data_IF_009481774841
#
_entry.id   IF_009481774841
#
_cell.length_a   1.000
_cell.length_b   1.000
_cell.length_c   1.000
_cell.angle_alpha   90.00
_cell.angle_beta   90.00
_cell.angle_gamma   90.00
#
_symmetry.space_group_name_H-M   'P 1'
#
loop_
_entity.id
_entity.type
_entity.pdbx_description
1 polymer ?
#
# COMPACT_ATOMS: atom_id res chain seq x y z
N UNK A 1 -10.09 -3.73 12.15
CA UNK A 1 -10.01 -4.79 11.64
C UNK A 1 -8.86 -5.93 10.98
N UNK A 2 -8.59 -6.77 11.80
CA UNK A 2 -7.16 -7.56 11.44
C UNK A 2 -7.53 -8.08 9.90
N UNK A 3 -8.97 -8.06 9.34
CA UNK A 3 -9.11 -8.51 7.63
C UNK A 3 -9.32 -7.62 6.92
N UNK A 4 -9.02 -6.11 7.80
CA UNK A 4 -8.15 -5.12 6.27
C UNK A 4 -7.69 -5.12 5.24
N UNK A 5 -5.92 -5.47 5.96
CA UNK A 5 -4.95 -5.74 5.36
C UNK A 5 -3.87 -6.93 5.51
N UNK A 6 -3.56 -7.02 4.61
CA UNK A 6 -2.72 -8.65 4.76
C UNK A 6 -1.70 -8.09 4.23
N UNK A 7 -0.21 -8.98 3.60
CA UNK A 7 0.87 -9.16 3.56
C UNK A 7 1.82 -8.05 4.73
N UNK A 8 3.07 -7.60 3.83
CA UNK A 8 3.87 -6.81 4.66
C UNK A 8 5.24 -7.05 4.30
N UNK A 9 6.22 -6.16 4.01
CA UNK A 9 7.78 -6.10 3.76
C UNK A 9 8.84 -7.03 5.13
N UNK A 10 8.11 -7.53 6.03
CA UNK A 10 8.82 -8.35 6.66
C UNK A 10 8.70 -9.93 6.49
N UNK A 11 7.00 -10.16 5.35
CA UNK A 11 6.76 -11.35 5.20
C UNK A 11 7.84 -11.02 3.99
N UNK A 12 7.97 -10.30 3.02
CA UNK A 12 8.54 -10.05 1.77
C UNK A 12 7.46 -10.15 0.46
N UNK A 13 6.40 -9.31 1.34
CA UNK A 13 4.92 -9.56 0.32
C UNK A 13 4.78 -7.75 0.51
N UNK A 14 4.11 -7.31 -0.23
CA UNK A 14 3.63 -6.18 -0.94
C UNK A 14 1.98 -6.37 0.45
N UNK A 15 1.94 -4.99 1.05
CA UNK A 15 0.60 -4.59 1.84
C UNK A 15 -0.39 -4.52 0.81
N UNK A 16 -1.40 -5.78 0.68
CA UNK A 16 -2.67 -5.44 0.36
C UNK A 16 -3.56 -5.53 1.09
N UNK A 17 -4.65 -5.40 0.76
CA UNK A 17 -6.55 -5.30 0.58
C UNK A 17 -6.86 -6.82 1.31
N UNK A 18 -7.10 -7.30 2.48
CA UNK A 18 -8.01 -8.60 3.05
C UNK A 18 -8.95 -8.59 2.81
N UNK A 19 -9.41 -7.39 3.01
CA UNK A 19 -11.61 -7.60 2.98
C UNK A 19 -11.82 -6.24 2.01
N UNK A 20 -12.99 -6.41 2.26
CA UNK A 20 -13.76 -4.99 1.25
C UNK A 20 -13.32 -3.77 2.89
N UNK A 21 -12.59 -3.10 2.22
CA UNK A 21 -13.25 -1.56 2.86
C UNK A 21 -14.48 -1.21 2.86
N UNK A 22 -15.35 -0.49 3.29
CA UNK A 22 -16.63 -0.23 3.56
C UNK A 22 -16.58 0.84 2.37
N UNK A 23 -16.54 0.56 1.58
CA UNK A 23 -16.50 2.08 0.84
C UNK A 23 -18.19 2.33 0.32
N UNK A 24 -18.56 2.75 1.79
CA UNK A 24 -19.74 3.55 1.52
C UNK A 24 -19.67 4.67 -0.07
N UNK A 25 -19.47 4.35 -1.15
CA UNK A 25 -20.00 4.71 -2.31
C UNK A 25 -21.16 4.50 -2.77
N UNK A 26 -22.06 3.95 -2.06
CA UNK A 26 -23.47 3.64 -2.84
C UNK A 26 -24.31 4.08 -1.51
N UNK A 27 -25.42 5.21 -2.08
CA UNK A 27 -26.40 5.36 -1.17
C UNK A 27 -26.07 6.74 0.33
N UNK A 28 -26.17 7.89 -0.32
CA UNK A 28 -26.64 8.58 0.79
C UNK A 28 -26.41 8.82 1.97
N UNK A 29 -25.36 9.89 2.60
CA UNK A 29 -25.55 10.77 3.72
C UNK A 29 -24.67 10.28 4.62
N UNK A 30 -23.45 10.38 5.11
CA UNK A 30 -22.16 10.18 6.01
C UNK A 30 -21.16 10.33 6.14
N UNK A 31 -19.96 10.99 6.74
CA UNK A 31 -18.25 11.36 6.15
C UNK A 31 -17.50 10.42 6.12
N UNK A 32 -17.40 9.84 5.66
CA UNK A 32 -16.07 8.96 5.22
C UNK A 32 -15.81 8.70 4.21
N UNK A 33 -15.59 9.94 3.29
CA UNK A 33 -15.17 9.57 1.85
C UNK A 33 -13.40 9.46 1.35
N UNK A 34 -13.41 8.09 1.27
CA UNK A 34 -12.46 7.78 0.40
C UNK A 34 -11.93 8.47 -0.69
N UNK A 35 -11.41 9.63 -0.74
CA UNK A 35 -11.28 10.25 -2.00
C UNK A 35 -10.06 9.40 -2.98
N UNK A 36 -10.82 8.84 -4.05
CA UNK A 36 -10.10 7.96 -5.27
C UNK A 36 -9.85 8.52 -6.01
N UNK A 37 -8.19 8.28 -6.44
CA UNK A 37 -8.05 8.47 -8.09
C UNK A 37 -8.24 7.03 -8.32
N UNK A 38 -9.31 6.90 -9.13
CA UNK A 38 -9.33 5.48 -10.01
C UNK A 38 -10.47 4.93 -9.68
N UNK A 39 -10.79 3.70 -9.76
CA UNK A 39 -11.22 2.44 -9.13
C UNK A 39 -10.92 2.19 -8.50
N UNK A 40 -12.09 1.54 -7.32
CA UNK A 40 -12.92 1.23 -6.07
C UNK A 40 -11.80 0.11 -5.58
N UNK A 41 -11.34 0.47 -4.61
CA UNK A 41 -10.44 -0.67 -4.05
C UNK A 41 -10.73 -2.28 -3.61
N UNK A 42 -10.27 -3.16 -4.34
CA UNK A 42 -11.14 -4.29 -4.42
C UNK A 42 -9.72 -4.89 -3.01
N UNK A 43 -10.51 -5.92 -2.74
CA UNK A 43 -9.83 -7.12 -1.82
C UNK A 43 -8.53 -7.91 -2.37
N UNK A 44 -7.88 -8.01 -2.15
CA UNK A 44 -6.34 -8.60 -3.29
C UNK A 44 -5.24 -7.51 -3.66
N UNK A 45 -5.97 -6.18 -3.72
CA UNK A 45 -5.86 -5.19 -4.26
C UNK A 45 -3.62 -5.01 -3.65
N UNK A 46 -2.96 -4.46 -4.12
CA UNK A 46 -1.96 -4.13 -3.89
C UNK A 46 -2.29 -2.48 -3.13
N UNK A 47 -1.44 -2.04 -1.97
CA UNK A 47 -1.68 -0.76 -1.39
C UNK A 47 0.08 -0.25 -1.57
N UNK A 48 -0.72 0.80 -1.77
CA UNK A 48 1.30 1.39 -2.55
C UNK A 48 1.00 2.79 -1.42
N UNK A 49 0.22 3.82 -1.58
CA UNK A 49 0.10 4.96 -0.41
C UNK A 49 -1.64 5.11 0.74
N UNK A 50 -0.87 5.40 1.55
CA UNK A 50 -2.88 5.82 2.40
C UNK A 50 -1.80 7.62 2.38
N UNK A 51 -2.88 8.44 2.63
CA UNK A 51 -2.84 9.31 2.77
C UNK A 51 -1.98 10.59 1.92
N UNK A 52 -1.22 10.15 0.86
CA UNK A 52 0.49 10.20 0.38
C UNK A 52 1.22 10.00 1.27
N UNK A 53 1.12 9.07 1.92
CA UNK A 53 2.38 8.00 2.91
C UNK A 53 2.61 6.88 1.93
N UNK A 54 3.73 6.81 1.64
CA UNK A 54 4.05 5.89 0.70
C UNK A 54 4.01 4.74 1.69
N UNK A 55 3.13 3.36 2.00
CA UNK A 55 3.45 2.19 2.75
C UNK A 55 3.69 0.84 1.46
N UNK A 56 3.99 0.93 0.47
CA UNK A 56 5.09 -0.15 0.19
C UNK A 56 6.11 -0.60 0.65
N UNK A 57 6.88 -1.32 0.96
CA UNK A 57 7.93 -1.51 1.47
C UNK A 57 7.68 -1.19 3.49
N UNK A 58 6.69 -1.13 3.76
CA UNK A 58 6.50 -1.10 5.38
C UNK A 58 6.22 -2.38 5.92
N UNK A 59 6.25 -2.75 7.28
CA UNK A 59 6.10 -3.81 7.37
C UNK A 59 4.41 -3.54 8.15
N UNK A 60 3.54 -4.82 7.99
CA UNK A 60 2.23 -5.11 8.52
C UNK A 60 1.32 -3.88 9.56
N UNK A 61 2.56 -4.13 10.31
CA UNK A 61 2.09 -3.39 11.79
C UNK A 61 2.35 -1.87 11.49
N UNK A 62 3.16 -1.71 10.56
CA UNK A 62 3.42 -0.45 10.36
C UNK A 62 2.59 0.76 9.11
N UNK A 63 2.19 -0.56 8.35
CA UNK A 63 1.06 -0.04 7.33
C UNK A 63 -0.43 0.14 8.17
N UNK A 64 -0.73 -0.97 9.11
CA UNK A 64 -1.72 -0.70 9.91
C UNK A 64 -1.84 0.93 11.14
N UNK A 65 -0.68 0.75 11.29
CA UNK A 65 -0.43 1.84 12.09
C UNK A 65 -0.74 3.33 11.46
N UNK A 66 -0.05 3.35 9.96
CA UNK A 66 -0.68 4.86 9.41
C UNK A 66 -2.15 4.65 8.93
N UNK A 67 -2.79 3.69 8.30
CA UNK A 67 -4.35 3.20 8.40
C UNK A 67 -4.88 3.89 9.54
N UNK A 68 -4.53 3.38 10.70
CA UNK A 68 -5.45 4.20 11.88
C UNK A 68 -4.94 5.55 12.74
N UNK A 69 -3.77 6.21 12.28
CA UNK A 69 -3.33 7.48 12.40
C UNK A 69 -4.18 8.57 11.32
N UNK A 70 -4.65 7.80 10.56
CA UNK A 70 -5.99 9.06 9.83
C UNK A 70 -6.88 8.68 10.16
N UNK A 71 -7.50 9.64 10.45
CA UNK A 71 -9.42 9.39 11.30
C UNK A 71 -9.89 10.51 9.75
N UNK A 72 -10.69 9.50 9.01
CA UNK A 72 -11.02 10.22 7.94
C UNK A 72 -11.30 11.88 7.22
N UNK A 73 -11.12 11.96 6.29
CA UNK A 73 -11.43 10.92 5.55
C UNK A 73 -9.77 10.02 4.62
N UNK A 74 -9.86 8.82 4.41
CA UNK A 74 -8.33 8.46 4.22
C UNK A 74 -8.56 7.88 2.42
N UNK A 75 -7.53 8.16 2.08
CA UNK A 75 -7.00 7.81 0.93
C UNK A 75 -6.04 6.85 0.41
N UNK A 76 -6.48 6.15 -0.31
CA UNK A 76 -5.66 4.77 -0.87
C UNK A 76 -5.25 5.03 -2.30
N UNK A 77 -4.08 4.43 -2.60
CA UNK A 77 -3.58 4.35 -3.47
C UNK A 77 -3.47 2.90 -3.49
N UNK A 78 -4.14 2.41 -4.36
CA UNK A 78 -3.86 0.74 -4.76
C UNK A 78 -4.19 0.37 -6.29
N UNK A 79 -3.33 -0.62 -6.01
CA UNK A 79 -3.37 -1.07 -7.98
C UNK A 79 -3.62 -2.91 -8.03
N UNK A 80 -4.33 -3.12 -8.86
CA UNK A 80 -4.39 -4.44 -8.93
C UNK A 80 -3.02 -4.98 -9.39
N UNK A 81 -2.96 -6.70 -9.14
CA UNK A 81 -1.96 -7.45 -9.10
C UNK A 81 -1.80 -8.02 -10.81
N UNK A 82 -1.49 -7.75 -11.62
CA UNK A 82 -0.17 -7.96 -12.62
C UNK A 82 0.84 -8.74 -12.67
N UNK A 83 1.27 -8.57 -13.89
CA UNK A 83 2.87 -9.50 -13.96
C UNK A 83 3.88 -8.91 -13.30
N UNK A 84 3.98 -7.36 -13.56
CA UNK A 84 4.73 -6.39 -12.81
C UNK A 84 4.48 -6.34 -11.37
N UNK A 85 3.71 -5.81 -10.91
CA UNK A 85 2.93 -5.39 -9.18
C UNK A 85 2.26 -6.66 -9.11
N UNK A 86 2.90 -7.57 -8.57
CA UNK A 86 2.58 -8.70 -7.77
C UNK A 86 2.44 -8.42 -6.17
N UNK A 87 1.78 -10.08 -5.46
CA UNK A 87 2.17 -9.55 -3.64
C UNK A 87 3.18 -9.96 -3.30
N UNK A 88 4.35 -10.14 -4.41
CA UNK A 88 5.84 -10.57 -4.13
C UNK A 88 6.43 -9.32 -3.92
N UNK A 89 6.92 -8.52 -2.94
CA UNK A 89 7.81 -7.82 -3.00
C UNK A 89 9.36 -7.88 -3.61
N UNK A 90 9.79 -9.37 -3.29
CA UNK A 90 11.01 -9.61 -3.45
C UNK A 90 10.99 -9.54 -5.28
N UNK A 91 10.68 -9.93 -5.72
CA UNK A 91 9.89 -10.47 -7.21
C UNK A 91 9.84 -8.74 -7.23
N UNK A 92 8.91 -7.88 -7.35
CA UNK A 92 9.14 -6.61 -7.83
C UNK A 92 10.81 -6.03 -7.92
N UNK A 93 10.88 -6.27 -6.68
CA UNK A 93 12.62 -5.13 -6.24
C UNK A 93 13.85 -5.46 -6.97
N UNK A 94 13.41 -7.17 -7.66
CA UNK A 94 14.64 -8.01 -8.36
C UNK A 94 14.70 -7.50 -9.73
N UNK A 95 13.43 -6.81 -10.03
CA UNK A 95 13.23 -6.20 -11.40
C UNK A 95 13.76 -4.94 -11.70
N UNK A 96 14.36 -5.24 -13.35
CA UNK A 96 15.18 -4.15 -13.93
C UNK A 96 14.11 -3.35 -14.40
N UNK A 97 13.79 -1.62 -13.98
CA UNK A 97 12.98 -0.74 -14.83
C UNK A 97 13.77 0.40 -15.30
N UNK A 98 13.49 1.22 -16.47
CA UNK A 98 14.11 2.16 -17.08
C UNK A 98 14.39 3.40 -15.88
N UNK A 99 15.68 3.69 -15.96
CA UNK A 99 15.59 4.76 -15.32
C UNK A 99 14.49 5.82 -15.54
N UNK A 100 13.87 6.28 -14.30
CA UNK A 100 13.21 7.49 -14.36
C UNK A 100 11.33 7.04 -15.09
N UNK A 101 11.20 5.84 -14.74
CA UNK A 101 10.21 4.85 -14.92
C UNK A 101 9.39 5.03 -13.88
N UNK A 102 7.62 4.93 -13.42
CA UNK A 102 7.17 5.26 -12.04
C UNK A 102 7.33 4.06 -11.62
N UNK A 103 8.10 2.61 -12.24
CA UNK A 103 8.25 1.52 -11.43
C UNK A 103 9.89 1.73 -10.38
N UNK A 104 10.99 2.76 -11.12
CA UNK A 104 11.92 2.55 -11.17
C UNK A 104 11.89 3.48 -9.81
N UNK A 105 11.03 5.24 -9.79
CA UNK A 105 10.77 5.45 -8.43
C UNK A 105 9.50 4.64 -7.43
N UNK A 106 9.27 3.93 -7.80
CA UNK A 106 8.27 3.26 -6.90
C UNK A 106 9.25 1.95 -6.55
N UNK A 107 10.54 1.81 -7.00
CA UNK A 107 10.97 0.56 -5.99
C UNK A 107 12.50 1.43 -4.66
N UNK A 108 12.43 2.41 -5.63
CA UNK A 108 13.31 3.41 -4.78
C UNK A 108 12.93 4.04 -3.39
N UNK A 109 11.42 4.32 -3.65
CA UNK A 109 10.97 4.52 -2.02
C UNK A 109 10.56 3.41 -1.28
N UNK A 110 10.16 1.99 -1.84
CA UNK A 110 10.25 1.12 -1.37
C UNK A 110 11.37 0.51 -0.19
N UNK A 111 12.91 0.44 -1.44
CA UNK A 111 14.06 0.53 -0.45
C UNK A 111 14.51 1.52 0.56
N UNK A 112 14.31 2.33 0.34
CA UNK A 112 14.35 3.56 1.32
C UNK A 112 13.36 3.24 2.79
N UNK A 113 12.24 3.03 2.42
CA UNK A 113 11.15 2.55 3.68
C UNK A 113 12.01 1.59 4.66
N UNK A 114 12.55 0.41 3.94
CA UNK A 114 13.13 -0.57 3.97
C UNK A 114 14.53 -0.52 5.00
N UNK A 115 15.31 0.39 4.39
CA UNK A 115 16.59 1.14 4.76
C UNK A 115 16.27 1.36 6.04
N UNK A 116 15.38 2.34 6.45
CA UNK A 116 14.67 3.14 7.74
C UNK A 116 14.35 2.25 8.88
N UNK A 117 14.22 1.15 8.70
CA UNK A 117 13.41 -0.14 9.50
C UNK A 117 14.64 -1.60 9.26
N UNK A 118 15.66 -1.61 8.64
CA UNK A 118 16.78 -2.19 8.70
C UNK A 118 18.07 -2.17 9.02
N UNK A 119 18.38 -0.93 9.14
CA UNK A 119 20.00 -0.16 9.44
C UNK A 119 19.54 0.44 10.91
N UNK A 120 20.10 -0.02 12.43
CA UNK A 120 20.48 0.45 14.01
C UNK A 120 20.79 1.99 13.18
N UNK A 121 20.55 2.82 13.46
CA UNK A 121 20.78 4.12 13.74
C UNK A 121 22.33 4.27 14.55
N UNK A 122 23.56 4.42 14.11
CA UNK A 122 24.89 4.56 15.25
C UNK A 122 24.84 5.39 15.66
#
# INVERSE_FOLDING_TARGET
>A
DPDLLRGGAERGEFPYLGGRLLTVADSGGGPGSVLLSGKPPAPGDVLLEVNGTPVSGLTHRDTLAVIRHFREPVRLKTVRPGKVINKDLRHYLSLQFQKGSVDHKLQQVIRDNLYLRTIPCT
#
